data_IF_589854619409
#
_entry.id   IF_589854619409
#
_cell.length_a   1.000
_cell.length_b   1.000
_cell.length_c   1.000
_cell.angle_alpha   90.00
_cell.angle_beta   90.00
_cell.angle_gamma   90.00
#
_symmetry.space_group_name_H-M   'P 1'
#
loop_
_entity.id
_entity.type
_entity.pdbx_description
1 polymer ?
#
# COMPACT_ATOMS: atom_id res chain seq x y z
N UNK A 1 -4.27 -1.93 16.39
CA UNK A 1 -2.46 -1.86 15.30
C UNK A 1 -2.05 -2.72 15.85
N UNK A 2 -0.96 -3.09 15.61
CA UNK A 2 0.02 -3.99 15.84
C UNK A 2 1.43 -2.89 16.34
N UNK A 3 1.39 -2.18 17.34
CA UNK A 3 2.08 -1.04 17.81
C UNK A 3 2.35 -0.21 17.07
N UNK A 4 3.14 1.00 18.15
CA UNK A 4 3.42 2.21 16.59
C UNK A 4 4.82 1.05 16.03
N UNK A 5 5.22 0.91 14.47
CA UNK A 5 6.18 0.19 13.99
C UNK A 5 7.41 1.06 13.67
N UNK A 6 8.65 0.48 14.64
CA UNK A 6 9.77 1.32 14.68
C UNK A 6 10.01 1.15 13.74
N UNK A 7 10.66 2.29 12.76
CA UNK A 7 11.21 2.30 11.73
C UNK A 7 12.64 2.70 11.80
N UNK A 8 13.40 2.55 11.09
CA UNK A 8 14.66 2.36 10.87
C UNK A 8 15.73 1.04 11.60
N UNK A 9 14.90 -0.13 11.70
CA UNK A 9 15.39 -1.09 11.62
C UNK A 9 16.97 -1.46 11.07
N UNK A 10 16.69 -1.24 9.67
CA UNK A 10 18.38 -1.01 9.05
C UNK A 10 18.78 -0.25 8.84
N UNK A 11 19.92 -0.03 9.04
CA UNK A 11 21.08 1.34 9.23
C UNK A 11 21.54 1.81 8.00
N UNK A 12 20.81 2.88 7.79
CA UNK A 12 20.99 3.94 6.74
C UNK A 12 19.97 3.33 5.74
N UNK A 13 18.83 2.60 6.04
CA UNK A 13 17.98 2.84 4.96
C UNK A 13 16.60 3.28 5.20
N UNK A 14 15.81 4.31 4.40
CA UNK A 14 14.64 4.77 4.44
C UNK A 14 14.41 4.60 3.76
N UNK A 15 12.87 4.25 3.87
CA UNK A 15 11.53 4.08 2.99
C UNK A 15 10.43 4.97 3.18
N UNK A 16 10.42 6.22 2.06
CA UNK A 16 9.36 7.14 1.80
C UNK A 16 8.18 7.08 1.46
N UNK A 17 6.65 7.05 2.04
CA UNK A 17 5.50 6.57 1.16
C UNK A 17 5.08 8.12 1.58
N UNK A 18 4.04 8.47 0.64
CA UNK A 18 3.10 9.09 -0.14
C UNK A 18 2.18 8.71 -0.48
N UNK A 19 0.83 9.58 0.04
CA UNK A 19 -0.19 8.65 -0.10
C UNK A 19 -0.74 8.53 -1.46
N UNK A 20 -0.07 8.90 -2.56
CA UNK A 20 -0.36 8.88 -4.15
C UNK A 20 0.81 8.70 -4.56
N UNK A 21 1.74 8.62 -4.38
CA UNK A 21 2.93 7.60 -4.92
C UNK A 21 3.21 6.56 -4.76
N UNK A 22 4.08 5.21 -5.28
CA UNK A 22 4.93 4.35 -5.19
C UNK A 22 5.96 4.86 -4.28
N UNK A 23 5.94 4.02 -3.10
CA UNK A 23 7.16 3.69 -2.08
C UNK A 23 8.71 4.38 -2.94
N UNK A 24 9.24 4.98 -2.19
CA UNK A 24 10.55 5.38 -2.52
C UNK A 24 12.01 4.91 -1.72
N UNK A 25 12.71 4.31 -2.25
CA UNK A 25 13.95 4.07 -0.92
C UNK A 25 15.08 4.59 -1.19
N UNK A 26 15.71 5.03 0.26
CA UNK A 26 17.21 5.79 0.00
C UNK A 26 17.88 5.10 1.01
N UNK A 27 18.97 4.62 0.39
CA UNK A 27 20.25 4.01 1.42
C UNK A 27 21.60 4.73 1.53
N UNK A 28 21.66 5.55 2.70
CA UNK A 28 22.79 6.17 3.19
C UNK A 28 22.65 7.52 2.51
N UNK A 29 21.29 8.26 2.24
CA UNK A 29 21.32 9.31 1.39
C UNK A 29 20.93 8.90 0.00
N UNK A 30 21.35 8.05 -0.39
CA UNK A 30 21.27 7.84 -2.33
C UNK A 30 20.07 7.13 -2.66
N UNK A 31 19.47 7.67 -3.46
CA UNK A 31 18.18 6.86 -4.28
C UNK A 31 18.74 4.89 -4.51
N UNK A 32 18.20 4.31 -4.15
CA UNK A 32 17.71 3.24 -3.61
C UNK A 32 16.80 2.44 -4.14
N UNK A 33 16.60 1.27 -5.20
CA UNK A 33 15.24 0.28 -5.72
C UNK A 33 14.70 -0.82 -4.23
N UNK A 34 13.51 -1.21 -4.13
CA UNK A 34 12.98 -2.28 -3.89
C UNK A 34 13.18 -3.86 -4.98
N UNK A 35 13.84 -4.43 -4.50
CA UNK A 35 13.81 -5.70 -4.78
C UNK A 35 12.91 -7.08 -4.09
N UNK A 36 12.64 -7.79 -5.04
CA UNK A 36 12.15 -9.09 -4.65
C UNK A 36 13.00 -10.08 -4.87
N UNK A 37 13.20 -10.52 -3.97
CA UNK A 37 14.43 -11.87 -3.67
C UNK A 37 13.57 -13.49 -2.93
N UNK A 38 14.33 -14.23 -3.94
CA UNK A 38 13.64 -15.43 -3.22
C UNK A 38 14.77 -16.09 -2.04
N UNK A 39 14.76 -16.83 -1.38
CA UNK A 39 15.39 -17.50 -0.64
C UNK A 39 16.60 -18.22 -0.58
N UNK A 40 16.98 -18.03 -1.90
CA UNK A 40 18.36 -18.49 -2.57
C UNK A 40 19.29 -17.72 -2.79
N UNK A 41 18.39 -16.11 -2.61
CA UNK A 41 18.88 -15.09 -2.88
C UNK A 41 19.01 -14.25 -4.42
N UNK A 42 18.22 -14.73 -5.29
CA UNK A 42 17.55 -14.59 -6.45
C UNK A 42 17.06 -13.63 -6.78
N UNK A 43 16.98 -12.51 -7.46
CA UNK A 43 16.52 -11.19 -7.49
C UNK A 43 15.54 -11.53 -8.46
N UNK A 44 13.72 -11.65 -8.03
CA UNK A 44 12.90 -12.07 -9.30
C UNK A 44 12.41 -10.60 -9.45
N UNK A 45 12.28 -9.70 -9.33
CA UNK A 45 12.20 -8.38 -9.63
C UNK A 45 12.78 -6.74 -8.90
N UNK A 46 12.93 -6.31 -9.54
CA UNK A 46 13.06 -4.77 -8.46
C UNK A 46 12.71 -3.49 -9.28
N UNK A 47 12.78 -2.64 -8.69
CA UNK A 47 12.70 -1.36 -9.17
C UNK A 47 11.05 -0.79 -8.97
N UNK A 48 10.62 0.49 -9.71
CA UNK A 48 9.28 0.51 -9.28
C UNK A 48 8.02 -0.16 -9.67
N UNK A 49 8.23 -1.64 -10.28
CA UNK A 49 7.25 -1.96 -10.68
C UNK A 49 6.74 -2.59 -9.28
N UNK A 50 8.28 -3.03 -8.04
CA UNK A 50 8.03 -3.66 -6.61
C UNK A 50 7.30 -2.79 -6.23
N UNK A 51 7.75 -1.62 -6.05
CA UNK A 51 7.28 -0.55 -5.61
C UNK A 51 5.66 -0.19 -5.41
N UNK A 52 5.11 -0.47 -6.56
CA UNK A 52 3.59 -0.11 -7.08
C UNK A 52 3.46 -1.53 -6.81
N UNK A 53 3.55 -2.68 -6.41
CA UNK A 53 2.87 -3.86 -6.21
C UNK A 53 2.82 -3.75 -4.33
N UNK A 54 4.03 -3.34 -3.74
CA UNK A 54 3.76 -2.97 -2.18
C UNK A 54 2.86 -1.96 -2.12
N UNK A 55 2.65 -0.91 -2.81
CA UNK A 55 1.19 0.19 -2.63
C UNK A 55 0.55 -0.82 -2.63
N UNK A 56 -0.05 -1.41 -3.80
CA UNK A 56 -1.04 -1.96 -3.79
C UNK A 56 -1.75 -3.10 -2.96
N UNK A 57 -0.65 -3.73 -2.16
CA UNK A 57 -0.57 -4.82 -1.19
C UNK A 57 -1.07 -4.37 0.30
N UNK A 58 -0.13 -2.79 0.50
CA UNK A 58 -0.80 -2.00 1.92
C UNK A 58 -2.15 -1.37 1.50
N UNK A 59 -2.61 -0.40 0.50
CA UNK A 59 -3.22 -0.37 0.02
C UNK A 59 -4.72 -1.04 0.54
N UNK A 60 -4.66 -2.22 -0.10
CA UNK A 60 -5.78 -3.80 -0.11
C UNK A 60 -6.29 -3.75 1.18
N UNK A 61 -4.91 -3.91 2.14
CA UNK A 61 -5.00 -4.34 3.14
C UNK A 61 -5.57 -2.77 4.52
N UNK A 62 -4.88 -2.07 3.97
CA UNK A 62 -5.84 -1.28 5.12
C UNK A 62 -7.83 -0.77 4.69
N UNK A 63 -7.65 -0.87 3.18
CA UNK A 63 -8.98 -1.16 2.59
C UNK A 63 -9.75 -2.11 3.11
N UNK A 64 -9.34 -3.68 3.26
CA UNK A 64 -9.91 -4.33 4.22
C UNK A 64 -10.52 -4.47 5.25
N UNK A 65 -9.15 -3.72 6.14
CA UNK A 65 -9.63 -3.38 7.63
C UNK A 65 -10.69 -2.32 7.69
N UNK A 66 -10.82 -1.53 7.34
CA UNK A 66 -11.59 -0.50 7.02
C UNK A 66 -12.90 -0.97 6.91
N UNK A 67 -13.16 -1.86 5.98
CA UNK A 67 -14.55 -2.17 5.40
C UNK A 67 -14.80 -3.64 6.76
N UNK A 68 -13.84 -3.76 7.24
CA UNK A 68 -14.56 -4.81 8.70
C UNK A 68 -14.63 -3.72 9.47
N UNK A 69 -14.48 -2.97 9.79
CA UNK A 69 -14.66 -2.20 11.09
C UNK A 69 -16.09 -1.56 10.42
N UNK A 70 -16.98 -1.35 9.29
CA UNK A 70 -17.73 -0.33 8.56
C UNK A 70 -17.43 1.11 8.85
N UNK A 71 -15.94 1.45 8.41
CA UNK A 71 -15.73 2.36 7.96
C UNK A 71 -15.64 3.08 6.65
N UNK A 72 -16.41 2.25 5.37
CA UNK A 72 -16.05 2.43 4.27
C UNK A 72 -17.32 2.63 3.93
N UNK A 73 -17.81 4.02 3.46
CA UNK A 73 -19.25 4.15 2.68
C UNK A 73 -19.26 4.06 1.37
N UNK A 74 -20.16 3.66 0.55
CA UNK A 74 -20.06 3.53 -0.91
C UNK A 74 -20.84 5.31 -1.51
N UNK A 75 -20.12 5.76 -2.03
CA UNK A 75 -20.43 7.08 -2.44
C UNK A 75 -21.48 6.80 -4.45
N UNK A 76 -22.26 6.67 -4.18
CA UNK A 76 -23.34 6.05 -5.13
C UNK A 76 -24.21 7.53 -5.58
N UNK A 77 -24.92 7.62 -6.98
CA UNK A 77 -25.61 8.13 -7.15
C UNK A 77 -27.25 8.07 -6.68
N UNK A 78 -28.38 8.72 -6.36
CA UNK A 78 -29.05 8.77 -5.85
C UNK A 78 -29.94 7.63 -5.87
N UNK A 79 -30.78 6.86 -5.06
CA UNK A 79 -31.47 5.84 -5.74
C UNK A 79 -32.92 6.47 -6.29
N UNK A 80 -33.14 6.03 -7.71
CA UNK A 80 -34.40 6.84 -8.29
C UNK A 80 -35.69 6.15 -7.55
N UNK A 81 -36.32 6.89 -7.58
CA UNK A 81 -38.35 6.68 -6.90
C UNK A 81 -38.50 5.81 -7.66
N UNK A 82 -38.91 4.37 -6.63
CA UNK A 82 -39.75 3.57 -6.98
C UNK A 82 -40.61 3.60 -7.81
N UNK A 83 -40.70 3.09 -9.31
CA UNK A 83 -42.01 2.98 -9.94
C UNK A 83 -43.26 2.54 -9.34
N UNK A 84 -44.13 3.39 -9.01
CA UNK A 84 -45.51 3.11 -8.44
C UNK A 84 -45.98 2.04 -9.37
N UNK A 85 -46.26 0.63 -8.99
CA UNK A 85 -46.89 0.13 -9.80
C UNK A 85 -48.37 -0.05 -9.77
N UNK A 86 -48.49 0.13 -11.45
CA UNK A 86 -49.98 0.58 -12.05
C UNK A 86 -51.60 -0.49 -12.20
#
# INVERSE_FOLDING_TARGET
MLGEQTTGAIDGVLIHTVSHEPPKATYKGKPAQLAIITEDGQVIASGTSVAQEIEAAIVTCYRNTLKGFGHLRVQSSPIPPLLKAA
#
